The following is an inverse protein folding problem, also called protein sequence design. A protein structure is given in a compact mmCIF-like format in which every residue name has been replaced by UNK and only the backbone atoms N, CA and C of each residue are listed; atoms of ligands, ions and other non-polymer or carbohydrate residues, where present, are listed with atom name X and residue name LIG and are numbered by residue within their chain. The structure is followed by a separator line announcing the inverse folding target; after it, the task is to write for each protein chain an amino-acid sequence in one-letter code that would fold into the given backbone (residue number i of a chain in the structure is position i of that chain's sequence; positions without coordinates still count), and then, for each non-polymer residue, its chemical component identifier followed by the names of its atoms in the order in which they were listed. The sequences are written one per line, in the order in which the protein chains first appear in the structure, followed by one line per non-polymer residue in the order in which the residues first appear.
data_IF_493392751588
#
_entry.id   IF_493392751588
#
_cell.length_a   1.000
_cell.length_b   1.000
_cell.length_c   1.000
_cell.angle_alpha   90.00
_cell.angle_beta   90.00
_cell.angle_gamma   90.00
#
_symmetry.space_group_name_H-M   'P 1'
#
loop_
_entity.id
_entity.type
_entity.pdbx_description
1 polymer ?
#
# COMPACT_ATOMS: atom_id res chain seq x y z
N UNK A 1 102.87 44.64 3.83
CA UNK A 1 102.40 45.24 3.09
C UNK A 1 101.26 44.33 2.23
N UNK A 2 99.98 45.10 2.78
CA UNK A 2 98.70 44.94 2.07
C UNK A 2 97.72 43.31 2.53
N UNK A 3 97.06 43.69 3.30
CA UNK A 3 95.29 43.19 3.82
C UNK A 3 94.97 42.82 2.54
N UNK A 4 93.92 42.22 1.98
CA UNK A 4 92.69 41.97 1.46
C UNK A 4 91.54 41.25 2.62
N UNK A 5 90.39 42.05 2.57
CA UNK A 5 89.27 41.72 3.88
C UNK A 5 88.60 40.58 2.87
N UNK A 6 88.09 39.50 3.47
CA UNK A 6 87.01 38.95 2.46
C UNK A 6 85.47 39.49 3.12
N UNK A 7 84.73 39.82 2.24
CA UNK A 7 83.37 40.32 3.08
C UNK A 7 82.44 38.82 2.84
N UNK A 8 82.02 37.82 4.08
CA UNK A 8 80.75 37.03 3.84
C UNK A 8 79.58 37.52 3.89
N UNK A 9 78.97 37.44 2.43
CA UNK A 9 77.06 37.21 2.85
C UNK A 9 76.65 36.79 3.12
N UNK A 10 75.34 36.18 3.89
CA UNK A 10 74.61 35.45 4.38
C UNK A 10 73.53 35.28 3.49
N UNK A 11 73.53 34.41 3.09
CA UNK A 11 72.38 33.33 1.92
C UNK A 11 71.10 33.26 2.90
N UNK A 12 70.19 33.60 2.68
CA UNK A 12 68.88 33.84 3.60
C UNK A 12 68.14 33.02 2.50
N UNK A 13 67.40 31.63 3.94
CA UNK A 13 67.16 30.59 3.06
C UNK A 13 65.17 31.29 2.66
N UNK A 14 64.87 31.00 1.29
CA UNK A 14 63.68 31.02 0.87
C UNK A 14 62.61 29.27 1.28
N UNK A 15 62.83 29.00 2.19
CA UNK A 15 61.96 27.72 2.47
C UNK A 15 60.68 28.21 3.56
N UNK A 16 59.86 29.35 3.22
CA UNK A 16 58.51 29.42 3.66
C UNK A 16 57.69 28.93 2.82
N UNK A 17 57.56 29.31 1.40
CA UNK A 17 56.65 29.26 0.72
C UNK A 17 55.77 28.08 -0.11
N UNK A 18 56.28 27.13 -0.43
CA UNK A 18 55.97 25.67 -0.95
C UNK A 18 54.98 24.94 0.07
N UNK A 19 55.73 24.60 2.03
CA UNK A 19 54.31 24.56 2.82
C UNK A 19 53.06 25.18 3.05
N UNK A 20 52.99 26.51 2.48
CA UNK A 20 51.71 26.69 2.77
C UNK A 20 50.42 26.70 1.34
N UNK A 21 51.62 26.82 0.46
CA UNK A 21 50.29 25.78 -0.64
C UNK A 21 49.98 24.53 -0.76
N UNK A 22 51.01 23.35 0.15
CA UNK A 22 50.04 22.39 0.64
C UNK A 22 48.77 22.02 1.04
N UNK A 23 49.14 22.89 2.42
CA UNK A 23 47.79 23.29 3.46
C UNK A 23 46.56 24.18 2.58
N UNK A 24 46.54 24.61 1.54
CA UNK A 24 45.26 25.26 1.09
C UNK A 24 44.68 24.31 0.33
N UNK A 25 45.84 23.04 -0.50
CA UNK A 25 44.75 22.39 -1.09
C UNK A 25 43.80 21.12 -0.93
N UNK A 26 44.25 20.94 0.37
CA UNK A 26 43.61 20.10 1.42
C UNK A 26 42.35 20.60 2.16
N UNK A 27 41.91 21.96 1.90
CA UNK A 27 41.04 22.46 2.26
C UNK A 27 39.68 22.43 0.97
N UNK A 28 39.53 22.60 -0.14
CA UNK A 28 38.87 22.02 -1.39
C UNK A 28 38.59 21.05 -1.51
N UNK A 29 38.97 20.17 -1.22
CA UNK A 29 38.24 18.80 -1.51
C UNK A 29 37.26 18.06 -0.47
N UNK A 30 36.55 18.77 0.96
CA UNK A 30 35.54 18.75 1.20
C UNK A 30 34.19 19.03 1.25
N UNK A 31 33.44 19.49 0.65
CA UNK A 31 32.02 19.81 0.18
C UNK A 31 32.06 19.68 -1.59
N UNK A 32 32.17 18.59 -1.70
CA UNK A 32 31.12 17.53 -2.94
C UNK A 32 29.72 18.15 -1.92
N UNK A 33 29.07 19.13 -2.28
CA UNK A 33 27.08 19.73 -1.85
C UNK A 33 26.78 18.17 -2.46
N UNK A 34 26.32 17.24 -1.81
CA UNK A 34 25.47 16.13 -2.36
C UNK A 34 24.30 16.62 -2.17
N UNK A 35 23.90 16.95 -3.74
CA UNK A 35 22.72 17.45 -4.07
C UNK A 35 21.53 16.76 -3.78
N UNK A 36 20.70 17.32 -2.64
CA UNK A 36 19.53 16.39 -2.19
C UNK A 36 18.78 16.14 -3.31
N UNK A 37 18.07 15.16 -3.04
CA UNK A 37 17.01 14.88 -4.44
C UNK A 37 15.93 14.84 -3.82
N UNK A 38 14.88 15.79 -4.14
CA UNK A 38 13.51 15.14 -3.97
C UNK A 38 12.44 14.79 -5.17
N UNK A 39 12.08 13.69 -4.52
CA UNK A 39 11.35 12.79 -5.13
C UNK A 39 9.23 13.55 -5.07
N UNK A 40 8.94 13.32 -5.72
CA UNK A 40 7.65 13.78 -6.46
C UNK A 40 6.59 12.50 -5.99
N UNK A 41 6.11 12.93 -4.84
CA UNK A 41 5.10 11.71 -4.19
C UNK A 41 3.23 12.41 -4.43
N UNK A 42 2.86 11.14 -5.05
CA UNK A 42 1.40 11.29 -5.77
C UNK A 42 0.40 9.98 -4.97
N UNK A 43 -0.41 10.14 -4.18
CA UNK A 43 -1.81 9.52 -3.83
C UNK A 43 -2.99 10.10 -3.98
N UNK A 44 -4.44 8.91 -3.91
CA UNK A 44 -5.46 9.73 -3.71
C UNK A 44 -6.51 10.15 -2.31
N UNK A 45 -5.18 9.45 -1.46
CA UNK A 45 -6.29 9.66 -0.05
C UNK A 45 -5.96 11.42 0.35
N UNK A 46 -6.97 11.87 1.64
CA UNK A 46 -6.70 13.02 2.17
C UNK A 46 -5.16 13.20 2.55
N UNK A 47 -5.21 14.19 2.79
CA UNK A 47 -3.82 15.14 3.82
C UNK A 47 -3.57 14.30 5.17
N UNK A 48 -5.04 14.26 5.49
CA UNK A 48 -5.26 13.90 7.16
C UNK A 48 -5.78 12.49 7.52
N UNK A 49 -5.51 11.62 6.11
CA UNK A 49 -6.01 9.86 6.57
C UNK A 49 -4.85 9.50 7.49
N UNK A 50 -5.44 8.44 7.68
CA UNK A 50 -5.01 7.60 8.87
C UNK A 50 -3.50 7.06 8.24
N UNK A 51 -3.80 7.08 6.49
CA UNK A 51 -2.57 6.39 6.08
C UNK A 51 -1.58 7.32 5.64
N UNK A 52 -1.90 8.58 5.31
CA UNK A 52 -1.16 9.80 5.60
C UNK A 52 -0.48 9.69 6.56
N UNK A 53 -0.87 9.90 7.58
CA UNK A 53 -0.63 10.41 9.19
C UNK A 53 0.16 9.38 9.65
N UNK A 54 -0.34 8.35 9.91
CA UNK A 54 0.28 7.15 10.43
C UNK A 54 1.37 6.16 9.89
N UNK A 55 1.52 6.15 8.38
CA UNK A 55 2.26 5.66 7.15
C UNK A 55 3.30 6.53 6.38
N UNK A 56 2.57 7.51 6.07
CA UNK A 56 3.19 7.85 4.67
C UNK A 56 3.90 9.23 5.07
N UNK A 57 3.79 10.39 5.64
CA UNK A 57 4.43 11.29 6.74
C UNK A 57 5.64 10.56 7.56
N UNK A 58 5.48 9.46 8.53
CA UNK A 58 6.57 9.09 8.92
C UNK A 58 7.77 7.99 8.29
N UNK A 59 7.19 7.43 6.94
CA UNK A 59 7.78 6.57 6.38
C UNK A 59 9.25 7.96 5.42
N UNK A 60 8.20 8.99 4.79
CA UNK A 60 8.52 9.74 4.20
C UNK A 60 10.09 10.55 5.21
N UNK A 61 9.54 10.67 6.16
CA UNK A 61 10.37 11.53 7.52
C UNK A 61 11.69 10.16 7.91
N UNK A 62 11.48 9.14 8.03
CA UNK A 62 12.64 8.36 8.29
C UNK A 62 13.69 8.77 7.21
N UNK A 63 13.14 8.27 5.84
CA UNK A 63 13.98 8.44 4.85
C UNK A 63 14.76 9.44 4.63
N UNK A 64 14.13 10.49 4.98
CA UNK A 64 14.74 12.15 5.24
C UNK A 64 15.89 12.06 6.19
N UNK A 65 15.89 11.17 7.37
CA UNK A 65 16.61 11.70 8.25
C UNK A 65 17.59 10.18 8.17
N UNK A 66 17.45 8.95 7.81
CA UNK A 66 18.99 8.52 7.29
C UNK A 66 19.39 8.20 6.45
N UNK A 67 19.09 9.71 5.58
CA UNK A 67 19.56 10.02 4.13
C UNK A 67 20.40 10.94 4.63
N UNK A 68 20.31 11.80 5.64
CA UNK A 68 21.12 12.67 6.38
C UNK A 68 20.55 13.98 5.40
N UNK A 69 19.05 13.74 5.36
CA UNK A 69 18.04 14.96 4.37
C UNK A 69 18.27 15.12 3.17
N UNK A 70 19.29 14.17 2.36
CA UNK A 70 19.42 14.29 1.29
C UNK A 70 18.80 13.41 -0.05
N UNK A 71 17.73 12.31 0.87
CA UNK A 71 16.24 12.22 -0.20
C UNK A 71 15.49 12.95 0.94
N UNK A 72 14.41 13.80 -0.12
CA UNK A 72 13.15 14.06 0.36
C UNK A 72 11.58 13.65 -0.19
N UNK A 73 10.85 13.75 0.20
CA UNK A 73 9.38 13.43 -0.37
C UNK A 73 8.60 14.25 -0.95
N UNK A 74 8.48 14.84 -1.75
CA UNK A 74 7.31 16.04 -1.72
C UNK A 74 6.04 14.83 -2.27
N UNK A 75 5.31 14.79 -0.93
CA UNK A 75 3.86 14.21 -1.07
C UNK A 75 3.52 15.33 -1.17
N UNK A 76 2.52 14.92 -2.34
CA UNK A 76 1.50 15.74 -2.88
C UNK A 76 -0.15 15.05 -3.24
N UNK A 77 -1.15 14.95 -2.28
CA UNK A 77 -2.36 13.92 -2.27
C UNK A 77 -2.86 14.94 -4.09
N UNK A 78 -3.13 14.13 -4.69
CA UNK A 78 -4.17 14.08 -5.85
C UNK A 78 -5.72 14.59 -5.56
N UNK A 79 -5.91 14.81 -6.44
CA UNK A 79 -7.78 15.42 -6.19
C UNK A 79 -8.09 13.85 -5.79
N UNK A 80 -9.18 13.67 -5.19
CA UNK A 80 -9.48 12.57 -4.49
C UNK A 80 -10.43 11.82 -5.67
N UNK A 81 -10.52 12.34 -6.53
CA UNK A 81 -11.13 11.44 -7.73
C UNK A 81 -10.34 10.96 -8.98
N UNK A 82 -8.46 11.18 -8.37
CA UNK A 82 -7.94 10.38 -9.48
C UNK A 82 -8.24 8.58 -9.02
N UNK A 83 -7.78 8.15 -10.29
CA UNK A 83 -8.15 6.27 -10.23
C UNK A 83 -6.72 5.87 -9.92
N UNK A 84 -6.83 4.72 -9.88
CA UNK A 84 -5.40 4.07 -9.53
C UNK A 84 -4.78 3.90 -11.26
N UNK A 85 -5.77 3.68 -12.17
CA UNK A 85 -5.49 4.19 -13.62
C UNK A 85 -4.44 5.26 -14.14
N UNK A 86 -4.99 6.57 -13.31
CA UNK A 86 -4.29 7.56 -13.91
C UNK A 86 -3.12 7.61 -12.70
N UNK A 87 -2.70 7.16 -11.68
CA UNK A 87 -1.94 7.13 -10.76
C UNK A 87 -0.65 6.17 -11.23
N UNK A 88 -1.42 5.40 -11.92
CA UNK A 88 -0.02 4.53 -12.54
C UNK A 88 0.45 5.08 -13.68
N UNK A 89 -0.42 5.71 -14.83
CA UNK A 89 0.21 6.43 -15.48
C UNK A 89 0.95 7.18 -15.16
N UNK A 90 1.15 8.43 -14.33
CA UNK A 90 1.64 9.05 -13.73
C UNK A 90 2.87 8.72 -13.36
N UNK A 91 3.31 7.61 -12.24
CA UNK A 91 4.19 7.13 -12.33
C UNK A 91 5.30 6.59 -13.52
N UNK A 92 4.48 6.00 -14.06
CA UNK A 92 5.01 5.31 -15.64
C UNK A 92 6.17 6.40 -16.45
N UNK A 93 4.87 7.50 -16.79
CA UNK A 93 5.43 8.66 -17.00
C UNK A 93 6.49 9.34 -16.63
N UNK A 94 6.98 9.11 -15.29
CA UNK A 94 7.72 10.30 -14.10
C UNK A 94 7.53 11.37 -14.07
N UNK A 95 5.75 11.43 -14.49
CA UNK A 95 5.26 12.80 -13.31
C UNK A 95 5.16 13.02 -12.39
N UNK A 96 4.63 11.91 -11.57
CA UNK A 96 5.64 11.46 -10.35
C UNK A 96 6.52 10.82 -10.24
N UNK A 97 7.30 10.41 -9.06
CA UNK A 97 8.60 9.41 -9.00
C UNK A 97 8.25 8.50 -8.39
N UNK A 98 6.99 8.58 -7.09
CA UNK A 98 6.75 7.18 -6.41
C UNK A 98 5.19 7.64 -6.35
N UNK A 99 4.56 6.74 -6.21
CA UNK A 99 2.74 6.67 -5.87
C UNK A 99 2.65 5.55 -5.52
N UNK A 100 1.38 5.99 -4.57
CA UNK A 100 0.46 5.22 -3.58
C UNK A 100 -0.97 4.98 -4.64
N UNK A 101 -0.91 3.65 -4.43
CA UNK A 101 -2.21 2.81 -5.53
C UNK A 101 -3.38 1.88 -4.80
N UNK A 102 -4.49 2.17 -4.84
CA UNK A 102 -5.26 1.62 -4.36
C UNK A 102 -6.02 0.85 -5.88
N UNK A 103 -6.06 -0.60 -5.61
CA UNK A 103 -6.28 -1.50 -7.04
C UNK A 103 -7.77 -1.85 -6.64
N UNK A 104 -8.85 -0.99 -7.95
CA UNK A 104 -9.88 -1.06 -8.03
C UNK A 104 -10.25 -2.42 -8.72
N UNK A 105 -9.57 -3.17 -9.59
CA UNK A 105 -9.49 -4.32 -10.11
C UNK A 105 -8.04 -4.83 -10.54
N UNK A 106 -7.86 -5.35 -9.73
CA UNK A 106 -6.27 -5.82 -9.96
C UNK A 106 -6.11 -7.36 -10.23
N UNK A 107 -7.37 -7.96 -10.22
CA UNK A 107 -7.71 -9.24 -10.91
C UNK A 107 -7.33 -9.08 -12.72
N UNK A 108 -7.78 -7.80 -13.56
CA UNK A 108 -8.14 -7.52 -14.78
C UNK A 108 -6.27 -6.84 -14.83
N UNK A 109 -5.92 -5.99 -14.17
CA UNK A 109 -5.03 -5.73 -14.63
C UNK A 109 -3.52 -6.30 -14.25
N UNK A 110 -3.53 -6.97 -13.19
CA UNK A 110 -2.65 -7.54 -12.52
C UNK A 110 -3.01 -8.62 -11.76
N UNK A 111 -2.90 -10.19 -12.62
CA UNK A 111 -4.20 -11.47 -12.61
C UNK A 111 -3.16 -12.07 -11.37
N UNK A 112 -1.62 -12.02 -11.37
CA UNK A 112 -0.99 -12.57 -10.43
C UNK A 112 -1.00 -12.00 -8.86
N UNK A 113 -0.70 -10.57 -9.03
CA UNK A 113 -1.33 -9.76 -7.61
C UNK A 113 -2.34 -10.03 -7.52
N UNK A 114 -3.75 -9.87 -8.22
CA UNK A 114 -4.94 -10.14 -7.81
C UNK A 114 -5.54 -11.30 -6.69
N UNK A 115 -4.42 -12.48 -6.92
CA UNK A 115 -4.77 -13.53 -6.33
C UNK A 115 -5.40 -13.57 -4.95
N UNK A 116 -4.32 -12.40 -4.32
CA UNK A 116 -4.22 -11.56 -2.73
C UNK A 116 -5.56 -10.96 -2.59
N UNK A 117 -6.65 -10.84 -4.04
CA UNK A 117 -7.86 -9.70 -3.65
C UNK A 117 -8.63 -10.98 -3.23
N UNK A 118 -8.76 -12.28 -3.57
CA UNK A 118 -10.05 -13.42 -3.73
C UNK A 118 -10.13 -13.76 -2.13
N UNK A 119 -11.34 -14.19 -2.13
CA UNK A 119 -12.23 -15.02 -0.75
C UNK A 119 -11.22 -15.57 -0.06
N UNK A 120 -9.75 -15.80 0.18
CA UNK A 120 -8.83 -16.17 0.87
C UNK A 120 -8.29 -16.04 2.15
N UNK A 121 -8.13 -16.95 3.44
CA UNK A 121 -8.21 -16.87 4.76
C UNK A 121 -7.25 -15.45 5.48
N UNK A 122 -7.37 -15.26 6.05
CA UNK A 122 -6.55 -13.82 6.67
C UNK A 122 -7.09 -13.33 8.52
N UNK A 123 -5.71 -13.06 9.04
CA UNK A 123 -6.43 -12.65 10.73
C UNK A 123 -6.18 -11.32 10.20
N UNK A 124 -4.82 -10.74 10.07
CA UNK A 124 -4.47 -9.35 10.50
C UNK A 124 -3.87 -8.51 8.90
N UNK A 125 -4.20 -7.13 8.43
CA UNK A 125 -3.58 -6.87 7.64
C UNK A 125 -2.38 -6.78 7.85
N UNK A 126 -1.29 -6.81 8.57
CA UNK A 126 -0.07 -7.03 9.04
C UNK A 126 0.25 -8.07 8.42
N UNK A 127 -0.08 -9.47 8.70
CA UNK A 127 -0.03 -10.56 8.63
C UNK A 127 0.32 -10.84 6.39
N UNK A 128 -1.13 -10.50 6.56
CA UNK A 128 -1.47 -10.33 5.38
C UNK A 128 -0.29 -9.58 4.05
N UNK A 129 -0.45 -8.63 5.07
CA UNK A 129 0.22 -7.74 3.87
C UNK A 129 2.02 -8.27 3.46
N UNK A 130 2.40 -8.92 4.50
CA UNK A 130 3.39 -9.96 4.54
C UNK A 130 4.29 -10.86 3.38
N UNK A 131 2.99 -11.64 3.49
CA UNK A 131 2.52 -12.35 3.00
C UNK A 131 2.48 -12.34 1.02
N UNK A 132 1.43 -10.75 0.96
CA UNK A 132 1.65 -10.17 -0.14
C UNK A 132 2.49 -9.66 -0.75
N UNK A 133 4.06 -8.81 -0.20
CA UNK A 133 5.26 -8.52 -0.13
C UNK A 133 6.38 -9.80 -1.16
N UNK A 134 5.52 -10.76 -0.29
CA UNK A 134 6.43 -12.13 -0.20
C UNK A 134 6.01 -12.42 -1.53
N UNK A 135 5.06 -12.50 -2.03
CA UNK A 135 4.14 -13.11 -2.85
C UNK A 135 4.69 -12.48 -4.30
N UNK A 136 4.72 -10.77 -3.97
CA UNK A 136 5.26 -10.04 -5.09
C UNK A 136 6.53 -10.35 -5.51
N UNK A 137 7.40 -10.07 -4.83
CA UNK A 137 9.27 -10.68 -4.44
C UNK A 137 9.49 -11.88 -5.32
N UNK A 138 8.94 -13.56 -4.92
CA UNK A 138 8.83 -14.01 -5.43
C UNK A 138 7.96 -14.42 -6.64
N UNK A 139 7.76 -14.04 -7.40
CA UNK A 139 6.80 -13.72 -8.88
C UNK A 139 7.64 -12.82 -9.38
N UNK A 140 8.45 -11.91 -8.86
CA UNK A 140 8.76 -10.97 -9.84
C UNK A 140 7.85 -9.61 -10.21
N UNK A 141 6.86 -9.73 -9.74
CA UNK A 141 5.68 -8.82 -10.43
C UNK A 141 5.96 -7.14 -10.41
N UNK A 142 6.81 -7.05 -9.98
CA UNK A 142 7.57 -5.33 -10.35
C UNK A 142 7.93 -5.63 -12.03
N UNK A 143 8.34 -6.80 -12.57
CA UNK A 143 8.87 -6.69 -14.20
C UNK A 143 7.70 -7.18 -14.82
N UNK A 144 6.97 -8.21 -14.01
CA UNK A 144 6.00 -9.26 -15.08
C UNK A 144 4.53 -8.35 -14.86
N UNK A 145 4.35 -7.65 -14.09
CA UNK A 145 2.71 -6.98 -14.12
C UNK A 145 2.96 -5.60 -13.74
N UNK A 146 4.08 -5.20 -12.82
CA UNK A 146 3.71 -3.57 -12.49
C UNK A 146 5.02 -2.79 -13.69
N UNK A 147 4.79 -3.07 -15.24
CA UNK A 147 5.92 -2.72 -15.77
C UNK A 147 7.34 -2.44 -15.52
N UNK A 148 8.02 -3.04 -15.03
CA UNK A 148 9.50 -2.61 -14.57
C UNK A 148 9.28 -1.77 -13.29
N UNK A 149 8.27 -1.13 -12.97
CA UNK A 149 8.08 -0.03 -11.69
C UNK A 149 9.12 -1.37 -10.93
N UNK A 150 9.65 -0.33 -9.91
CA UNK A 150 9.68 -1.15 -8.36
C UNK A 150 9.13 -1.06 -7.03
N UNK A 151 8.72 -2.01 -7.37
CA UNK A 151 7.65 -2.05 -6.19
C UNK A 151 8.02 -2.04 -4.86
N UNK A 152 7.69 -1.30 -3.93
CA UNK A 152 8.66 -0.56 -2.72
C UNK A 152 7.85 -1.43 -1.51
N UNK A 153 6.48 -1.75 -1.22
CA UNK A 153 5.85 -2.22 -0.55
C UNK A 153 4.55 -2.45 -1.27
N UNK A 154 3.57 -3.33 -0.72
CA UNK A 154 2.60 -3.96 -1.38
C UNK A 154 1.32 -4.15 0.27
N UNK A 155 0.13 -3.64 0.31
CA UNK A 155 -0.57 -4.07 1.50
C UNK A 155 -1.79 -4.83 1.10
N UNK A 156 -2.03 -5.57 1.77
CA UNK A 156 -3.87 -6.30 2.09
C UNK A 156 -4.39 -5.97 3.09
N UNK A 157 -5.82 -5.26 2.64
CA UNK A 157 -6.24 -4.93 3.87
C UNK A 157 -6.85 -5.46 4.63
N UNK A 158 -7.65 -4.81 5.57
CA UNK A 158 -8.52 -5.92 6.90
C UNK A 158 -9.85 -6.35 6.32
N UNK A 159 -10.08 -7.18 6.59
CA UNK A 159 -11.64 -8.09 6.87
C UNK A 159 -12.92 -7.22 6.41
N UNK A 160 -13.58 -7.11 5.39
CA UNK A 160 -14.27 -6.65 4.37
C UNK A 160 -15.75 -7.03 6.02
N UNK A 161 -16.93 -6.15 5.98
CA UNK A 161 -17.77 -6.57 6.70
C UNK A 161 -18.78 -6.10 6.06
N UNK A 162 -20.07 -6.08 6.43
CA UNK A 162 -21.09 -5.29 5.82
C UNK A 162 -21.81 -4.21 6.89
N UNK A 163 -21.53 -3.21 6.00
CA UNK A 163 -21.68 -1.89 6.95
C UNK A 163 -23.33 -1.12 6.15
N UNK A 164 -24.22 -1.26 7.26
CA UNK A 164 -25.48 -1.36 6.57
C UNK A 164 -26.26 0.09 6.99
N UNK A 165 -26.76 0.95 6.54
CA UNK A 165 -27.21 2.70 6.54
C UNK A 165 -28.35 2.27 7.59
N UNK A 166 -29.27 1.45 7.89
CA UNK A 166 -30.56 1.43 8.65
C UNK A 166 -30.60 0.04 9.47
N UNK A 167 -30.33 -1.45 8.72
CA UNK A 167 -30.81 -2.76 9.27
C UNK A 167 -29.44 -3.40 8.75
N UNK A 168 -29.21 -4.17 10.16
CA UNK A 168 -28.38 -5.60 9.87
C UNK A 168 -28.60 -6.32 9.18
N UNK A 169 -27.67 -7.09 8.81
CA UNK A 169 -27.61 -8.43 8.16
C UNK A 169 -27.50 -9.60 8.91
N UNK A 170 -28.80 -9.96 9.35
CA UNK A 170 -28.83 -10.97 10.47
C UNK A 170 -28.85 -12.47 9.82
N UNK A 171 -28.94 -12.48 8.54
CA UNK A 171 -28.77 -13.35 7.90
C UNK A 171 -28.40 -13.70 6.62
N UNK A 172 -27.65 -14.68 5.34
CA UNK A 172 -27.77 -14.47 4.30
C UNK A 172 -28.73 -14.02 3.93
N UNK A 173 -30.26 -14.89 4.33
CA UNK A 173 -31.22 -14.56 3.45
C UNK A 173 -31.69 -12.71 3.81
N UNK A 174 -31.12 -12.03 4.54
CA UNK A 174 -31.35 -10.39 4.43
C UNK A 174 -30.62 -9.61 3.52
N UNK A 175 -29.61 -10.16 2.73
CA UNK A 175 -28.86 -10.03 1.60
C UNK A 175 -29.47 -10.24 0.03
N UNK A 176 -30.82 -10.73 0.27
CA UNK A 176 -31.56 -11.14 -0.83
C UNK A 176 -32.21 -9.93 -1.60
N UNK A 177 -31.82 -9.41 -3.05
CA UNK A 177 -31.92 -8.33 -3.54
C UNK A 177 -30.87 -6.98 -2.79
N UNK A 178 -30.65 -6.86 -1.64
CA UNK A 178 -30.14 -5.52 -1.03
C UNK A 178 -28.74 -5.65 -1.77
N UNK A 179 -29.26 -4.23 -1.95
CA UNK A 179 -28.18 -2.92 -3.10
C UNK A 179 -26.85 -2.86 -2.47
N UNK A 180 -25.47 -3.78 -2.35
CA UNK A 180 -24.52 -3.87 -1.48
C UNK A 180 -23.54 -2.71 -2.30
N UNK A 181 -22.86 -1.70 -2.26
CA UNK A 181 -21.90 -0.94 -2.88
C UNK A 181 -20.64 -1.67 -2.28
N UNK A 182 -19.91 -2.07 -3.51
CA UNK A 182 -18.16 -2.12 -3.39
C UNK A 182 -17.15 -1.64 -4.05
N UNK A 183 -15.91 -1.81 -3.97
CA UNK A 183 -15.08 -0.65 -4.34
C UNK A 183 -14.21 -1.61 -5.50
N UNK A 184 -14.91 -2.84 -5.18
CA UNK A 184 -13.68 -3.49 -6.60
C UNK A 184 -14.52 -4.85 -6.94
N UNK A 185 -14.62 -4.53 -8.64
CA UNK A 185 -15.43 -5.88 -9.36
C UNK A 185 -15.34 -7.19 -9.10
N UNK A 186 -14.00 -7.69 -8.26
CA UNK A 186 -13.67 -8.83 -7.66
C UNK A 186 -14.22 -9.10 -6.38
N UNK A 187 -15.33 -8.77 -5.87
CA UNK A 187 -16.57 -9.14 -5.00
C UNK A 187 -17.49 -9.35 -5.48
N UNK A 188 -18.06 -9.04 -7.07
CA UNK A 188 -19.28 -9.52 -7.55
C UNK A 188 -19.76 -10.60 -7.71
N UNK A 189 -19.05 -11.49 -7.68
CA UNK A 189 -19.08 -12.83 -7.89
C UNK A 189 -19.74 -13.64 -6.86
N UNK A 190 -19.11 -13.16 -5.43
CA UNK A 190 -18.84 -13.86 -4.13
C UNK A 190 -20.57 -13.19 -3.94
N UNK A 191 -21.10 -11.71 -3.81
CA UNK A 191 -22.28 -11.17 -3.22
C UNK A 191 -23.17 -11.90 -4.31
N UNK A 192 -23.26 -11.87 -5.18
CA UNK A 192 -24.28 -12.85 -6.14
C UNK A 192 -24.55 -14.12 -5.98
N UNK A 193 -23.69 -14.79 -5.70
CA UNK A 193 -23.49 -15.93 -5.12
C UNK A 193 -24.58 -16.12 -3.45
N UNK A 194 -24.34 -14.98 -3.24
CA UNK A 194 -25.13 -15.02 -1.12
C UNK A 194 -26.65 -14.42 -1.95
N UNK A 195 -26.39 -14.20 -3.00
CA UNK A 195 -28.25 -13.47 -3.59
C UNK A 195 -28.51 -11.66 -3.58
N UNK A 196 -27.31 -11.05 -3.15
CA UNK A 196 -27.24 -9.74 -2.86
C UNK A 196 -27.57 -9.36 -5.02
N UNK A 197 -27.40 -7.98 -4.81
CA UNK A 197 -27.11 -7.23 -5.84
C UNK A 197 -25.99 -6.31 -5.66
N UNK A 198 -24.92 -6.18 -6.49
CA UNK A 198 -23.56 -5.71 -5.92
C UNK A 198 -23.62 -4.37 -6.43
N UNK A 199 -22.61 -3.05 -6.52
CA UNK A 199 -22.78 -2.16 -7.11
C UNK A 199 -21.57 -1.39 -7.04
N UNK A 200 -20.79 -2.22 -8.07
CA UNK A 200 -19.53 -1.26 -8.21
C UNK A 200 -18.92 -0.15 -8.55
N UNK A 201 -18.89 0.80 -6.97
CA UNK A 201 -18.62 1.77 -6.95
C UNK A 201 -17.94 2.38 -6.06
N UNK A 202 -16.73 3.25 -6.03
CA UNK A 202 -15.72 3.84 -5.06
C UNK A 202 -15.39 5.40 -4.95
N UNK A 203 -14.51 5.77 -4.11
CA UNK A 203 -14.57 6.98 -2.96
C UNK A 203 -15.90 7.78 -3.33
N UNK A 204 -16.10 8.96 -3.44
CA UNK A 204 -16.99 9.86 -3.46
C UNK A 204 -18.13 9.29 -3.89
N UNK A 205 -18.40 8.61 -4.95
CA UNK A 205 -19.21 8.33 -5.44
C UNK A 205 -20.64 6.91 -4.45
N UNK A 206 -19.18 6.16 -3.74
CA UNK A 206 -19.73 5.22 -2.61
C UNK A 206 -20.52 6.38 -1.86
N UNK A 207 -20.18 7.75 -1.31
CA UNK A 207 -20.50 8.51 -0.57
C UNK A 207 -22.18 9.22 -0.54
N UNK A 208 -22.18 9.43 -2.10
CA UNK A 208 -23.67 9.66 -2.79
C UNK A 208 -24.31 9.52 -2.75
N UNK A 209 -24.19 7.36 -2.96
CA UNK A 209 -24.60 6.34 -3.05
C UNK A 209 -25.95 6.29 -1.64
N UNK A 210 -25.17 6.04 -0.53
CA UNK A 210 -25.11 6.32 0.86
C UNK A 210 -26.16 6.90 1.28
N UNK A 211 -25.06 8.14 1.13
CA UNK A 211 -26.68 8.88 1.66
C UNK A 211 -27.87 9.29 0.61
N UNK A 212 -27.63 8.73 -1.00
CA UNK A 212 -28.85 9.28 -1.01
C UNK A 212 -30.04 8.00 -1.33
N UNK A 213 -29.49 7.13 -0.58
CA UNK A 213 -30.35 6.20 -0.82
C UNK A 213 -30.13 4.67 -2.04
N UNK A 214 -29.27 5.07 -2.83
CA UNK A 214 -29.41 4.23 -3.92
C UNK A 214 -28.70 2.74 -3.74
N UNK A 215 -27.87 2.81 -2.75
CA UNK A 215 -27.87 1.57 -1.90
C UNK A 215 -28.14 1.66 -0.27
N UNK A 216 -28.36 0.14 -0.27
CA UNK A 216 -28.64 -0.06 0.79
C UNK A 216 -27.91 -0.46 1.88
N UNK A 217 -26.60 -0.24 1.63
CA UNK A 217 -24.84 -0.56 2.47
C UNK A 217 -24.17 -0.35 1.39
N UNK A 218 -22.94 -1.37 2.62
CA UNK A 218 -21.58 -1.55 1.28
C UNK A 218 -20.96 -2.89 2.01
N UNK A 219 -20.02 -3.53 1.23
CA UNK A 219 -19.25 -4.26 1.96
C UNK A 219 -17.79 -3.85 1.73
N UNK A 220 -17.49 -3.59 2.81
CA UNK A 220 -16.11 -2.80 3.13
C UNK A 220 -15.56 -2.91 4.23
N UNK A 221 -13.74 -2.84 4.11
CA UNK A 221 -13.25 -3.33 5.45
C UNK A 221 -13.52 -1.90 6.49
N UNK A 222 -12.70 -2.16 7.59
CA UNK A 222 -13.30 -0.82 8.53
C UNK A 222 -12.42 0.06 8.14
N UNK A 223 -11.35 -0.32 7.92
CA UNK A 223 -10.26 1.06 7.37
C UNK A 223 -10.88 1.86 6.22
N UNK A 224 -11.40 0.56 5.18
CA UNK A 224 -11.85 1.69 4.15
C UNK A 224 -12.94 2.33 4.47
N UNK A 225 -13.69 1.89 5.46
CA UNK A 225 -15.55 2.65 5.74
C UNK A 225 -14.64 4.26 6.43
N UNK A 226 -13.54 4.23 7.32
CA UNK A 226 -13.04 5.46 7.56
C UNK A 226 -11.92 6.23 6.78
N UNK A 227 -11.29 5.84 6.16
CA UNK A 227 -10.65 6.11 4.69
C UNK A 227 -11.90 7.24 3.72
N UNK A 228 -13.34 6.50 3.75
CA UNK A 228 -14.03 7.66 2.83
C UNK A 228 -14.98 7.91 3.53
N UNK A 229 -14.80 8.47 4.97
CA UNK A 229 -15.42 8.81 5.72
C UNK A 229 -17.12 8.49 5.65
N UNK A 230 -17.36 7.45 5.55
CA UNK A 230 -18.97 6.86 5.14
C UNK A 230 -19.56 6.74 6.81
N UNK A 231 -18.52 6.67 8.17
CA UNK A 231 -18.80 5.77 9.56
C UNK A 231 -20.10 6.88 10.02
N UNK A 232 -20.88 7.77 9.55
CA UNK A 232 -21.57 8.69 9.60
C UNK A 232 -23.11 8.49 9.15
N UNK A 233 -22.84 7.73 7.88
CA UNK A 233 -24.11 7.14 6.83
C UNK A 233 -24.21 5.72 7.24
N UNK A 234 -23.78 5.04 7.86
CA UNK A 234 -23.77 3.33 8.38
C UNK A 234 -24.32 3.65 9.87
N UNK A 235 -25.11 2.47 10.31
CA UNK A 235 -25.61 2.28 11.64
C UNK A 235 -25.73 0.98 11.95
N UNK A 236 -25.30 -0.35 11.10
CA UNK A 236 -25.53 -1.26 11.39
C UNK A 236 -23.98 -2.25 10.95
N UNK A 237 -23.30 -3.52 11.54
CA UNK A 237 -21.93 -4.04 11.19
C UNK A 237 -22.57 -5.41 11.47
N UNK A 238 -22.33 -6.21 9.71
CA UNK A 238 -22.55 -7.63 9.69
C UNK A 238 -21.41 -8.16 9.75
N UNK A 239 -20.64 -8.65 10.19
CA UNK A 239 -19.75 -9.83 10.47
C UNK A 239 -19.71 -11.27 9.54
N UNK A 240 -18.82 -11.96 8.93
CA UNK A 240 -19.13 -12.90 8.29
C UNK A 240 -19.16 -13.93 9.46
N UNK A 241 -19.74 -15.29 8.98
CA UNK A 241 -19.58 -16.32 10.04
C UNK A 241 -18.40 -16.85 10.61
N UNK A 242 -18.26 -17.27 12.06
CA UNK A 242 -16.77 -17.66 12.31
C UNK A 242 -16.12 -18.67 11.47
N UNK A 243 -15.12 -18.71 11.52
CA UNK A 243 -14.15 -19.49 10.38
C UNK A 243 -14.33 -19.19 9.06
N UNK A 244 -15.64 -18.29 8.56
CA UNK A 244 -15.40 -18.08 7.24
C UNK A 244 -14.46 -17.72 6.49
N UNK A 245 -14.42 -17.84 4.99
CA UNK A 245 -12.66 -17.16 4.52
C UNK A 245 -13.14 -15.54 4.17
N UNK A 246 -12.69 -14.89 4.37
CA UNK A 246 -12.84 -13.41 3.45
C UNK A 246 -13.63 -13.34 2.63
N UNK A 247 -14.69 -11.88 2.71
CA UNK A 247 -14.87 -12.16 1.00
C UNK A 247 -14.49 -11.90 0.16
N UNK A 248 -13.48 -10.54 0.23
CA UNK A 248 -12.37 -10.70 -0.61
C UNK A 248 -11.54 -9.75 0.19
N UNK A 249 -10.30 -9.20 -0.51
CA UNK A 249 -9.74 -8.33 -0.11
C UNK A 249 -8.76 -7.07 -1.07
N UNK A 250 -8.86 -5.60 -0.14
CA UNK A 250 -8.57 -4.60 -1.00
C UNK A 250 -6.92 -4.70 -0.94
N UNK A 251 -6.25 -4.32 -1.99
CA UNK A 251 -5.03 -4.43 -2.46
C UNK A 251 -4.66 -2.99 -2.57
N UNK A 252 -3.38 -2.60 -2.13
CA UNK A 252 -2.53 -1.65 -2.51
C UNK A 252 -1.35 -1.99 -2.30
N UNK A 253 -0.69 -0.56 -3.73
CA UNK A 253 0.90 -0.87 -3.71
C UNK A 253 1.26 0.32 -3.77
N UNK A 254 2.86 0.45 -3.25
CA UNK A 254 3.77 1.37 -3.52
C UNK A 254 4.92 1.50 -4.44
N UNK A 255 4.74 1.86 -5.72
CA UNK A 255 5.33 2.11 -6.97
C UNK A 255 6.26 2.92 -6.80
N UNK A 256 7.69 2.78 -7.24
CA UNK A 256 8.73 3.87 -7.60
C UNK A 256 8.97 3.42 -9.32
N UNK A 257 9.37 4.92 -10.07
CA UNK A 257 9.86 5.01 -10.89
C UNK A 257 11.37 4.16 -11.12
N UNK A 258 11.69 3.09 -11.84
CA UNK A 258 13.05 2.82 -11.83
C UNK A 258 14.32 3.57 -12.43
N UNK A 259 13.61 4.55 -13.07
CA UNK A 259 14.80 5.55 -13.16
C UNK A 259 15.18 6.51 -12.60
N UNK A 260 14.08 6.92 -11.58
CA UNK A 260 14.20 7.69 -10.47
C UNK A 260 15.11 6.85 -9.17
N UNK A 261 15.11 5.67 -8.90
CA UNK A 261 15.48 4.85 -7.98
C UNK A 261 17.15 4.81 -8.87
N UNK A 262 17.49 4.73 -10.48
CA UNK A 262 18.49 4.71 -10.88
C UNK A 262 19.66 5.71 -10.19
N UNK A 263 18.94 7.14 -10.09
CA UNK A 263 19.78 8.04 -10.10
C UNK A 263 20.26 8.56 -8.85
N UNK A 264 19.87 7.53 -7.75
CA UNK A 264 20.38 7.61 -6.57
C UNK A 264 21.61 7.01 -6.55
N UNK A 265 22.85 8.06 -5.71
CA UNK A 265 23.57 7.38 -5.44
C UNK A 265 23.96 5.84 -4.74
N UNK A 266 24.44 4.85 -4.85
CA UNK A 266 24.64 3.53 -4.01
C UNK A 266 24.36 3.53 -2.39
N UNK A 267 24.95 4.66 -1.46
CA UNK A 267 24.26 4.64 -0.34
C UNK A 267 22.83 5.13 -0.61
N UNK A 268 22.37 5.69 -1.17
CA UNK A 268 21.09 6.77 -1.06
C UNK A 268 19.79 5.31 -1.38
N UNK A 269 20.28 4.28 -2.46
CA UNK A 269 19.56 3.66 -2.88
C UNK A 269 20.13 2.40 -1.94
N UNK A 270 20.52 2.12 -0.62
CA UNK A 270 20.43 1.69 0.39
C UNK A 270 19.34 1.78 1.14
N UNK A 271 19.64 3.49 1.75
CA UNK A 271 18.39 4.01 2.92
C UNK A 271 16.85 3.58 1.82
N UNK A 272 17.03 3.72 0.19
CA UNK A 272 15.43 3.08 -0.12
C UNK A 272 15.26 1.83 0.37
N UNK A 273 15.86 1.23 -0.18
CA UNK A 273 16.07 -0.39 0.22
C UNK A 273 15.74 -1.02 1.36
N UNK A 274 16.12 -0.06 2.77
CA UNK A 274 16.37 -0.62 4.48
C UNK A 274 14.26 0.00 4.32
N UNK A 275 14.52 1.15 3.56
CA UNK A 275 12.33 1.63 3.88
C UNK A 275 11.48 1.11 2.61
N UNK A 276 11.68 -0.09 2.32
CA UNK A 276 10.84 -1.11 1.15
C UNK A 276 11.14 -2.41 1.56
N UNK A 277 9.95 -3.33 0.90
CA UNK A 277 9.85 -4.82 1.28
C UNK A 277 9.03 -5.34 2.32
N UNK A 278 9.65 -6.19 2.86
CA UNK A 278 8.58 -7.29 3.73
C UNK A 278 7.90 -5.98 5.32
N UNK A 279 9.40 -5.74 5.92
CA UNK A 279 8.57 -4.75 6.97
C UNK A 279 8.09 -3.50 6.95
N UNK A 280 7.89 -2.80 5.97
CA UNK A 280 7.51 -1.50 5.33
C UNK A 280 5.99 -2.09 5.16
N UNK A 281 5.60 -3.26 4.33
CA UNK A 281 4.35 -3.75 3.72
C UNK A 281 3.95 -4.48 5.26
N UNK A 282 4.37 -4.70 6.29
CA UNK A 282 3.80 -5.18 7.15
C UNK A 282 3.58 -3.54 8.80
N UNK A 283 4.26 -2.99 8.63
CA UNK A 283 3.89 -1.61 8.86
C UNK A 283 3.12 -0.98 8.79
N UNK A 284 2.58 -0.99 6.87
CA UNK A 284 1.26 -0.41 6.61
C UNK A 284 0.45 -1.22 6.55
N UNK A 285 -0.05 -2.19 6.85
CA UNK A 285 -0.74 -3.60 7.56
C UNK A 285 -1.19 -3.04 8.74
N UNK A 286 0.16 -2.97 9.80
CA UNK A 286 -0.32 -2.86 11.43
C UNK A 286 -0.81 -1.17 11.41
N UNK A 287 -0.90 -0.12 10.83
CA UNK A 287 -1.41 0.90 10.59
C UNK A 287 -2.77 0.91 10.13
N UNK A 288 -3.04 -0.24 9.13
CA UNK A 288 -4.79 -0.38 8.47
C UNK A 288 -5.39 -1.45 9.70
N UNK A 289 -4.64 -2.29 10.42
CA UNK A 289 -5.23 -2.93 11.28
C UNK A 289 -5.84 -1.79 12.89
N UNK A 290 -4.84 -1.05 12.77
CA UNK A 290 -5.18 0.45 13.76
C UNK A 290 -5.95 1.21 13.20
N UNK A 291 -6.36 1.40 12.36
CA UNK A 291 -7.03 2.33 12.21
C UNK A 291 -8.58 1.75 11.93
N UNK A 292 -8.86 0.23 11.52
CA UNK A 292 -9.36 -0.52 11.36
C UNK A 292 -10.08 -0.91 13.30
N UNK A 293 -9.65 -1.11 13.67
CA UNK A 293 -9.40 -0.65 15.81
C UNK A 293 -10.42 0.14 15.56
N UNK A 294 -9.62 1.62 15.59
CA UNK A 294 -10.32 3.14 15.92
C UNK A 294 -11.67 3.18 15.06
N UNK A 295 -11.94 3.06 14.19
CA UNK A 295 -13.08 2.87 13.61
C UNK A 295 -14.18 2.54 14.12
N UNK A 296 -14.22 0.92 14.28
CA UNK A 296 -15.09 -0.33 14.77
C UNK A 296 -15.38 0.75 16.24
N UNK A 297 -14.31 1.17 16.88
CA UNK A 297 -14.87 1.50 18.24
C UNK A 297 -15.29 2.95 18.24
N UNK A 298 -15.23 3.89 17.36
CA UNK A 298 -15.62 5.27 17.28
C UNK A 298 -17.54 5.08 16.92
N UNK A 299 -17.95 3.44 16.17
CA UNK A 299 -19.35 3.50 15.52
C UNK A 299 -19.79 2.53 17.23
N UNK A 300 -19.14 1.95 17.67
CA UNK A 300 -19.86 1.20 19.49
C UNK A 300 -19.99 2.14 20.38
N UNK A 301 -19.09 3.31 19.93
CA UNK A 301 -18.96 4.66 21.04
C UNK A 301 -20.78 5.54 20.93
N UNK A 302 -20.82 5.43 19.52
CA UNK A 302 -21.47 5.73 18.81
C UNK A 302 -23.47 4.93 19.35
N UNK A 303 -23.19 3.66 19.21
CA UNK A 303 -24.06 2.79 19.73
C UNK A 303 -24.44 2.11 18.52
N UNK A 304 -23.91 1.92 17.61
CA UNK A 304 -24.37 0.90 16.43
C UNK A 304 -24.50 -0.23 16.89
N UNK A 305 -25.27 -0.75 15.85
CA UNK A 305 -25.63 -2.19 15.84
C UNK A 305 -24.68 -3.58 15.34
N UNK A 306 -24.59 -4.33 16.00
CA UNK A 306 -22.73 -5.40 15.54
C UNK A 306 -23.87 -6.71 15.36
N UNK A 307 -23.40 -7.12 14.50
CA UNK A 307 -23.90 -8.69 14.48
C UNK A 307 -23.24 -9.43 13.53
N UNK A 308 -22.57 -10.66 14.02
CA UNK A 308 -21.74 -11.99 13.11
C UNK A 308 -23.05 -12.59 12.74
N UNK A 309 -22.83 -13.07 11.08
CA UNK A 309 -24.04 -13.99 10.53
C UNK A 309 -23.84 -15.43 11.08
N UNK A 310 -24.94 -15.75 11.16
CA UNK A 310 -25.33 -17.58 11.78
C UNK A 310 -24.03 -18.48 11.63
N UNK A 311 -23.63 -19.30 12.19
CA UNK A 311 -22.98 -20.36 11.69
C UNK A 311 -23.42 -21.59 10.70
N UNK A 312 -24.75 -21.06 10.90
CA UNK A 312 -25.76 -21.98 9.74
C UNK A 312 -25.79 -21.01 8.49
N UNK A 313 -25.40 -20.29 8.42
CA UNK A 313 -24.74 -19.36 6.60
C UNK A 313 -23.11 -19.92 6.54
N UNK A 314 -22.35 -20.25 6.74
CA UNK A 314 -21.32 -20.67 7.04
C UNK A 314 -20.58 -21.56 5.22
N UNK A 315 -22.12 -22.80 5.35
CA UNK A 315 -21.73 -23.65 4.20
C UNK A 315 -21.87 -22.97 2.95
N UNK A 316 -22.93 -22.06 2.99
CA UNK A 316 -23.41 -21.27 1.95
C UNK A 316 -22.07 -19.93 1.37
N UNK A 317 -21.62 -19.32 2.63
CA UNK A 317 -20.82 -18.51 2.50
C UNK A 317 -19.58 -19.10 1.89
N UNK A 318 -18.88 -20.76 1.88
CA UNK A 318 -18.23 -21.02 1.42
C UNK A 318 -18.08 -21.40 0.10
N UNK A 319 -19.59 -21.89 -0.01
CA UNK A 319 -19.99 -22.39 -1.78
C UNK A 319 -19.92 -20.65 -2.50
N UNK A 320 -20.27 -19.69 -1.92
CA UNK A 320 -19.92 -18.70 -2.88
C UNK A 320 -18.35 -18.13 -3.09
N UNK A 321 -17.83 -18.22 -2.06
CA UNK A 321 -16.61 -17.95 -1.91
C UNK A 321 -15.81 -19.31 -3.16
N UNK A 322 -15.78 -20.37 -3.30
CA UNK A 322 -15.71 -21.15 -3.89
C UNK A 322 -15.86 -21.28 -5.27
N UNK A 323 -17.35 -20.31 -5.47
CA UNK A 323 -17.35 -20.10 -7.17
C UNK A 323 -16.64 -19.05 -7.38
N UNK A 324 -16.56 -17.90 -6.77
CA UNK A 324 -15.60 -16.96 -6.93
C UNK A 324 -14.39 -17.14 -6.90
N UNK A 325 -13.69 -18.18 -6.73
CA UNK A 325 -12.18 -18.76 -6.44
C UNK A 325 -11.75 -19.61 -7.86
N UNK A 326 -13.07 -20.43 -8.19
CA UNK A 326 -13.09 -21.48 -9.30
C UNK A 326 -13.09 -20.60 -10.75
N UNK A 327 -13.73 -19.42 -10.82
CA UNK A 327 -14.26 -18.32 -11.93
C UNK A 327 -13.02 -17.82 -12.09
N UNK A 328 -11.98 -17.93 -10.85
CA UNK A 328 -11.08 -16.78 -11.45
C UNK A 328 -9.51 -18.26 -11.74
N UNK A 329 -9.55 -18.92 -10.95
CA UNK A 329 -8.76 -20.12 -11.77
C UNK A 329 -9.30 -20.46 -12.95
N UNK A 330 -10.10 -20.65 -13.63
CA UNK A 330 -10.39 -20.54 -15.21
C UNK A 330 -9.97 -18.94 -15.93
N UNK A 331 -9.99 -18.26 -15.17
CA UNK A 331 -9.57 -16.57 -16.40
C UNK A 331 -7.77 -16.87 -15.57
N UNK A 332 -7.31 -17.68 -14.87
CA UNK A 332 -6.01 -17.19 -14.66
C UNK A 332 -5.31 -18.62 -15.87
N UNK A 333 -5.88 -19.33 -16.12
CA UNK A 333 -5.45 -20.75 -16.69
C UNK A 333 -5.85 -20.37 -18.23
N UNK A 334 -6.85 -19.70 -18.60
CA UNK A 334 -7.20 -18.88 -19.92
C UNK A 334 -6.15 -18.45 -20.31
N UNK A 335 -5.50 -17.62 -19.34
CA UNK A 335 -3.98 -16.71 -19.73
C UNK A 335 -2.73 -17.11 -19.59
N UNK A 336 -3.13 -18.88 -19.22
CA UNK A 336 -1.61 -19.41 -19.13
C UNK A 336 -1.09 -19.28 -17.92
N UNK A 337 -2.14 -18.89 -16.56
CA UNK A 337 -1.17 -18.79 -15.09
C UNK A 337 -1.87 -19.95 -14.70
N UNK A 338 -1.20 -21.04 -14.66
CA UNK A 338 -1.65 -22.44 -13.81
C UNK A 338 -2.51 -22.00 -11.98
N UNK A 339 -3.82 -21.27 -12.85
CA UNK A 339 -4.68 -20.83 -11.47
C UNK A 339 -4.32 -21.38 -10.13
N UNK A 340 -4.49 -22.89 -10.22
CA UNK A 340 -5.42 -23.69 -8.82
C UNK A 340 -3.97 -23.38 -8.11
N UNK A 341 -2.78 -23.92 -8.72
CA UNK A 341 -1.18 -23.75 -8.06
C UNK A 341 -0.85 -22.43 -7.39
N UNK A 342 -1.11 -20.84 -7.72
CA UNK A 342 -1.38 -19.92 -7.99
C UNK A 342 -2.08 -19.63 -6.59
N UNK A 343 -3.36 -20.09 -6.32
CA UNK A 343 -4.27 -20.47 -5.48
C UNK A 343 -3.66 -20.83 -4.18
N UNK A 344 -2.70 -21.94 -4.44
CA UNK A 344 -2.38 -22.92 -3.17
C UNK A 344 -1.45 -22.13 -3.10
N UNK A 345 -0.73 -21.02 -3.68
CA UNK A 345 0.87 -21.05 -2.88
C UNK A 345 0.27 -19.43 -1.83
N UNK A 346 -0.79 -19.08 -2.54
CA UNK A 346 -0.52 -17.86 -1.90
C UNK A 346 -1.83 -18.26 -0.51
N UNK A 347 -2.37 -19.67 -0.93
CA UNK A 347 -3.01 -19.60 0.56
C UNK A 347 -2.09 -20.30 1.89
N UNK A 348 -1.05 -21.00 1.51
CA UNK A 348 0.22 -21.84 2.54
C UNK A 348 0.89 -20.02 2.49
N UNK A 349 1.07 -19.03 2.04
CA UNK A 349 1.79 -18.06 2.55
C UNK A 349 1.03 -17.23 3.72
N UNK A 350 -0.51 -17.04 3.21
CA UNK A 350 -0.94 -16.11 4.34
C UNK A 350 -0.93 -16.89 5.59
N UNK A 351 -1.38 -18.32 5.75
CA UNK A 351 -1.09 -19.03 6.67
C UNK A 351 0.51 -19.09 7.20
N UNK A 352 1.12 -19.20 7.13
CA UNK A 352 2.33 -18.97 7.11
C UNK A 352 2.86 -18.00 8.29
N UNK A 353 2.17 -16.36 7.64
CA UNK A 353 2.60 -15.52 8.13
C UNK A 353 1.38 -14.69 9.41
N UNK A 354 -0.25 -15.70 9.20
CA UNK A 354 -0.83 -15.61 10.32
C UNK A 354 -0.48 -16.38 11.72
N UNK A 355 0.21 -17.20 11.38
CA UNK A 355 0.85 -18.24 12.66
C UNK A 355 1.54 -17.25 13.38
N UNK A 356 2.47 -16.59 12.68
CA UNK A 356 4.03 -15.80 13.20
C UNK A 356 3.75 -14.97 14.15
N UNK A 357 2.33 -14.14 14.62
CA UNK A 357 1.62 -13.89 15.10
C UNK A 357 1.20 -13.95 16.47
#
# INVERSE_FOLDING_TARGET
MFAHSIRRHPNSCSCGLVTSIILLLFAVAGNAFAHGVTFKFQHAQAADSALSTQFLDPWAKKIHDDSRGRVSLLITPQDQHATGTELFQVVLERTADIVWLDLQQPAVSFPIFGVFGLPLAGTTAEGSSRALWTWTDINDLGFREFKELRVLAAARHDTPVFHMREKAVSSLSDLKGARIAIPTADAETFLTGLGASPVVISGIAMRDALAQSSVDGALLSWSGLAALELEELVKAHSSAPVGAPWAYAELSVLLMNPDAYRSLADDLKQVVRNYSGSDVSAWIGKSIDETASDARKRAADRGDTFTTLPESDLDKWREAASVAINKRVADLDARGLHGEELITRARALIEQYDTAN
#
